data_IF_456033969806
#
_entry.id   IF_456033969806
#
_cell.length_a   1.000
_cell.length_b   1.000
_cell.length_c   1.000
_cell.angle_alpha   90.00
_cell.angle_beta   90.00
_cell.angle_gamma   90.00
#
_symmetry.space_group_name_H-M   'P 1'
#
loop_
_entity.id
_entity.type
_entity.pdbx_description
1 polymer ?
#
# COMPACT_ATOMS: atom_id res chain seq x y z
N UNK A 1 -13.70 -17.37 -3.44
CA UNK A 1 -12.63 -16.66 -3.96
C UNK A 1 -13.30 -15.31 -4.14
N UNK A 2 -12.75 -14.30 -4.06
CA UNK A 2 -13.14 -12.77 -3.55
C UNK A 2 -12.59 -12.03 -4.08
N UNK A 3 -13.12 -11.12 -4.85
CA UNK A 3 -12.59 -9.31 -5.01
C UNK A 3 -12.80 -8.75 -4.37
N UNK A 4 -11.58 -8.13 -4.02
CA UNK A 4 -10.55 -7.45 -2.45
C UNK A 4 -10.42 -6.32 -3.20
N UNK A 5 -10.95 -5.08 -2.77
CA UNK A 5 -10.39 -3.81 -3.11
C UNK A 5 -9.54 -3.05 -2.01
N UNK A 6 -8.10 -2.98 -1.93
CA UNK A 6 -7.61 -2.37 -1.00
C UNK A 6 -7.68 -0.76 -1.24
N UNK A 7 -8.15 0.02 -0.12
CA UNK A 7 -8.27 1.09 0.11
C UNK A 7 -7.62 1.51 1.02
N UNK A 8 -6.82 2.93 1.06
CA UNK A 8 -6.14 4.02 1.85
C UNK A 8 -6.70 5.36 1.65
N UNK A 9 -6.71 5.64 2.75
CA UNK A 9 -7.43 7.21 2.77
C UNK A 9 -8.89 7.24 1.83
N UNK A 10 -9.66 6.41 1.39
CA UNK A 10 -10.69 6.58 1.02
C UNK A 10 -10.32 5.90 -1.04
N UNK A 11 -9.02 5.83 -0.82
CA UNK A 11 -8.55 6.20 -2.80
C UNK A 11 -8.49 4.17 -2.83
N UNK A 12 -9.14 3.68 -4.02
CA UNK A 12 -8.80 2.27 -4.52
C UNK A 12 -6.91 2.58 -4.80
N UNK A 13 -6.51 1.41 -4.49
CA UNK A 13 -4.48 1.73 -4.51
C UNK A 13 -4.60 0.21 -5.61
N UNK A 14 -5.43 -0.94 -5.08
CA UNK A 14 -5.34 -2.36 -5.85
C UNK A 14 -6.56 -3.15 -5.64
N UNK A 15 -7.13 -3.34 -6.58
CA UNK A 15 -7.88 -4.59 -7.04
C UNK A 15 -7.19 -5.97 -7.37
N UNK A 16 -7.65 -7.03 -6.39
CA UNK A 16 -7.21 -8.70 -6.38
C UNK A 16 -8.27 -9.38 -6.50
N UNK A 17 -8.21 -10.42 -7.33
CA UNK A 17 -8.89 -11.59 -7.03
C UNK A 17 -8.26 -12.64 -5.44
N UNK A 18 -8.57 -12.73 -5.05
CA UNK A 18 -7.86 -13.82 -3.53
C UNK A 18 -8.90 -14.75 -3.42
N UNK A 19 -7.96 -15.76 -2.76
CA UNK A 19 -8.41 -17.53 -2.21
C UNK A 19 -9.63 -16.49 -1.16
N UNK A 20 -8.68 -15.77 -0.07
CA UNK A 20 -9.56 -15.78 1.37
C UNK A 20 -9.33 -13.99 1.45
N UNK A 21 -9.67 -13.37 1.90
CA UNK A 21 -10.01 -12.11 2.69
C UNK A 21 -8.77 -12.02 3.91
N UNK A 22 -8.29 -11.10 4.17
CA UNK A 22 -6.87 -10.15 4.85
C UNK A 22 -7.49 -9.77 6.08
N UNK A 23 -7.25 -10.50 6.82
CA UNK A 23 -7.73 -10.14 8.73
C UNK A 23 -7.25 -9.02 8.99
N UNK A 24 -8.32 -8.42 10.11
CA UNK A 24 -7.89 -7.05 10.99
C UNK A 24 -6.46 -7.54 11.34
N UNK A 25 -5.76 -6.56 11.23
CA UNK A 25 -4.18 -6.23 11.76
C UNK A 25 -3.26 -6.77 11.24
N UNK A 26 -3.92 -7.80 9.70
CA UNK A 26 -2.79 -8.73 8.64
C UNK A 26 -1.96 -7.59 7.98
N UNK A 27 -0.13 -8.10 8.39
CA UNK A 27 0.54 -7.36 7.62
C UNK A 27 0.27 -7.90 6.07
N UNK A 28 0.48 -6.69 5.20
CA UNK A 28 0.03 -6.81 3.81
C UNK A 28 1.36 -6.16 3.00
N UNK A 29 1.26 -6.96 1.57
CA UNK A 29 2.54 -5.52 0.92
C UNK A 29 1.77 -5.34 -0.45
N UNK A 30 1.62 -3.95 -0.71
CA UNK A 30 0.81 -3.80 -1.69
C UNK A 30 1.27 -2.94 -2.74
N UNK A 31 1.35 -3.21 -4.21
CA UNK A 31 2.10 -2.68 -4.94
C UNK A 31 3.40 -2.45 -4.44
N UNK A 32 4.20 -3.19 -4.08
CA UNK A 32 5.89 -3.02 -3.84
C UNK A 32 5.73 -2.14 -1.96
N UNK A 33 4.38 -1.58 -1.37
CA UNK A 33 4.70 -0.73 -0.42
C UNK A 33 3.79 -2.03 1.01
N UNK A 34 4.50 -2.03 2.35
CA UNK A 34 4.23 -2.51 3.40
C UNK A 34 3.49 -1.54 4.14
N UNK A 35 2.50 -2.45 4.39
CA UNK A 35 1.14 -1.84 5.09
C UNK A 35 0.67 -2.81 6.29
N UNK A 36 -1.00 -2.78 6.33
CA UNK A 36 -1.37 -3.43 7.36
C UNK A 36 -2.53 -3.06 7.18
N UNK A 37 -3.42 -3.68 7.43
CA UNK A 37 -5.09 -3.60 7.31
C UNK A 37 -6.06 -3.51 8.94
N UNK A 38 -6.78 -2.07 8.68
CA UNK A 38 -6.69 -1.41 9.32
C UNK A 38 -8.62 -1.86 9.45
N UNK A 39 -9.20 -2.42 8.20
CA UNK A 39 -10.65 -2.31 8.61
C UNK A 39 -10.92 -3.60 7.39
N UNK A 40 -11.74 -4.24 7.42
CA UNK A 40 -12.42 -5.04 6.77
C UNK A 40 -13.89 -5.10 6.12
N UNK A 41 -14.65 -4.42 5.09
CA UNK A 41 -15.92 -4.97 5.04
C UNK A 41 -16.78 -5.38 4.35
N UNK A 42 -17.38 -5.95 3.97
CA UNK A 42 -18.15 -7.03 3.29
C UNK A 42 -18.99 -5.90 2.45
N UNK A 43 -18.92 -6.31 1.06
CA UNK A 43 -20.29 -5.12 -0.05
C UNK A 43 -20.79 -6.18 -0.47
N UNK A 44 -20.42 -7.62 -0.93
CA UNK A 44 -21.57 -8.31 -1.09
C UNK A 44 -21.01 -9.80 -0.64
N UNK A 45 -21.06 -10.99 -1.76
CA UNK A 45 -20.92 -12.25 -1.06
C UNK A 45 -20.10 -12.23 -1.89
N UNK A 46 -19.36 -11.47 -2.63
CA UNK A 46 -17.86 -12.16 -3.04
C UNK A 46 -17.44 -10.55 -3.46
N UNK A 47 -17.26 -9.16 -3.38
CA UNK A 47 -16.86 -8.04 -3.25
C UNK A 47 -16.74 -7.87 -1.59
N UNK A 48 -15.26 -7.64 -1.01
CA UNK A 48 -14.77 -7.26 -0.27
C UNK A 48 -13.93 -5.78 -0.27
N UNK A 49 -13.94 -4.94 0.65
CA UNK A 49 -13.24 -3.57 0.65
C UNK A 49 -12.11 -3.71 1.88
N UNK A 50 -11.58 -3.64 1.70
CA UNK A 50 -10.61 -3.96 2.85
C UNK A 50 -9.55 -2.59 2.92
N UNK A 51 -9.79 -1.70 4.43
CA UNK A 51 -8.82 -0.43 4.09
C UNK A 51 -7.15 -0.91 5.08
N UNK A 52 -6.38 -0.12 4.14
CA UNK A 52 -5.31 -0.43 4.50
C UNK A 52 -4.28 0.98 5.36
N UNK A 53 -3.45 0.90 6.08
CA UNK A 53 -2.29 1.59 5.96
C UNK A 53 -0.65 1.66 5.59
N UNK A 54 -0.74 1.98 4.67
CA UNK A 54 1.01 1.97 4.04
C UNK A 54 1.50 2.87 5.00
N UNK A 55 3.09 1.78 5.07
CA UNK A 55 3.83 2.39 5.29
C UNK A 55 4.67 3.89 4.87
N UNK A 56 5.09 4.83 4.98
CA UNK A 56 5.46 5.53 3.77
C UNK A 56 7.14 4.99 4.03
N UNK A 57 7.06 4.82 2.37
CA UNK A 57 8.83 4.35 2.22
C UNK A 57 9.63 5.95 3.03
N UNK A 58 10.55 5.49 3.69
CA UNK A 58 11.64 6.28 4.06
C UNK A 58 12.20 6.35 2.99
N UNK A 59 12.07 7.23 1.96
CA UNK A 59 12.78 7.76 0.99
C UNK A 59 14.22 7.68 1.28
N UNK A 60 14.91 6.73 0.99
CA UNK A 60 16.19 6.74 1.42
C UNK A 60 17.36 7.61 0.30
N UNK A 61 16.66 7.84 -0.68
CA UNK A 61 17.25 8.57 -1.84
C UNK A 61 16.55 9.97 -2.26
N UNK A 62 16.76 10.95 -1.08
CA UNK A 62 16.71 12.53 -1.47
C UNK A 62 18.08 12.83 -1.51
N UNK A 63 18.81 13.06 -2.64
CA UNK A 63 19.77 13.66 -2.94
C UNK A 63 20.03 14.95 -1.92
N UNK A 64 21.47 14.18 -1.23
CA UNK A 64 21.63 15.71 -0.34
C UNK A 64 22.49 17.09 -1.20
N UNK A 65 22.17 17.79 -0.60
CA UNK A 65 22.91 19.23 -1.36
C UNK A 65 24.35 19.35 -1.92
N UNK A 66 24.97 18.29 -0.74
CA UNK A 66 26.02 18.00 -1.23
C UNK A 66 26.25 16.75 -3.07
N UNK A 67 25.49 16.28 -2.82
CA UNK A 67 25.45 15.26 -4.35
C UNK A 67 25.06 16.29 -5.58
N UNK A 68 24.41 17.37 -5.36
CA UNK A 68 24.83 18.37 -6.69
C UNK A 68 25.36 19.09 -6.74
N UNK A 69 26.55 19.42 -5.49
CA UNK A 69 27.74 20.39 -5.49
C UNK A 69 29.03 19.72 -6.14
N UNK A 70 29.12 17.87 -6.40
CA UNK A 70 29.48 17.38 -7.00
C UNK A 70 29.86 17.23 -8.53
N UNK A 71 28.45 17.33 -8.65
CA UNK A 71 28.24 16.97 -10.83
C UNK A 71 28.55 19.07 -11.54
N UNK A 72 29.08 19.94 -10.37
CA UNK A 72 29.30 21.21 -11.41
C UNK A 72 30.80 21.20 -11.10
N UNK A 73 32.02 20.41 -10.78
CA UNK A 73 33.41 20.78 -11.76
C UNK A 73 33.47 20.26 -12.86
N UNK A 74 33.12 21.31 -13.94
CA UNK A 74 34.02 21.27 -15.25
C UNK A 74 35.79 21.19 -15.37
#
# INVERSE_FOLDING_TARGET
>A
MYVVHFFENKVEILNQLLGNVPALDEPVTIKGRKGKVTGVNQVDDKHVHVQITVEKAAVKNKPTAADLAKKKKR
#
